data_IF_334169110121
#
_entry.id   IF_334169110121
#
_cell.length_a   1.000
_cell.length_b   1.000
_cell.length_c   1.000
_cell.angle_alpha   90.00
_cell.angle_beta   90.00
_cell.angle_gamma   90.00
#
_symmetry.space_group_name_H-M   'P 1'
#
loop_
_entity.id
_entity.type
_entity.pdbx_description
1 polymer ?
#
# COMPACT_ATOMS: atom_id res chain seq x y z
N UNK A 1 47.50 33.39 23.39
CA UNK A 1 46.33 32.53 23.13
C UNK A 1 45.78 31.27 23.63
N UNK A 2 46.39 30.43 24.53
CA UNK A 2 45.44 29.50 25.33
C UNK A 2 44.63 29.97 26.06
N UNK A 3 44.69 31.05 26.42
CA UNK A 3 43.71 31.32 27.62
C UNK A 3 42.23 31.67 27.68
N UNK A 4 42.27 32.34 26.46
CA UNK A 4 40.66 32.51 25.87
C UNK A 4 39.87 31.51 25.45
N UNK A 5 40.39 30.38 25.13
CA UNK A 5 39.74 29.32 25.09
C UNK A 5 39.39 28.32 25.95
N UNK A 6 40.37 28.39 26.76
CA UNK A 6 40.72 27.65 28.37
C UNK A 6 39.17 27.92 28.93
N UNK A 7 39.35 29.84 28.90
CA UNK A 7 37.83 30.83 29.37
C UNK A 7 36.91 30.86 29.17
N UNK A 8 36.26 30.43 27.46
CA UNK A 8 35.45 30.18 26.97
C UNK A 8 34.68 28.84 27.24
N UNK A 9 35.60 27.76 27.22
CA UNK A 9 34.72 25.95 27.76
C UNK A 9 34.91 26.26 28.98
N UNK A 10 35.37 26.70 29.79
CA UNK A 10 34.99 26.38 31.40
C UNK A 10 33.73 27.43 31.56
N UNK A 11 33.81 29.02 30.98
CA UNK A 11 31.99 29.33 31.01
C UNK A 11 30.65 28.83 30.74
N UNK A 12 31.68 27.74 29.75
CA UNK A 12 30.35 26.77 28.67
C UNK A 12 30.30 26.05 29.52
N UNK A 13 30.95 25.61 30.18
CA UNK A 13 31.08 23.91 31.17
C UNK A 13 30.37 24.22 32.42
N UNK A 14 30.64 25.91 33.15
CA UNK A 14 29.75 26.03 34.16
C UNK A 14 28.33 26.93 33.63
N UNK A 15 27.99 26.98 32.62
CA UNK A 15 26.77 27.77 32.48
C UNK A 15 25.95 26.33 31.98
N UNK A 16 26.36 25.06 31.52
CA UNK A 16 25.48 23.76 31.38
C UNK A 16 25.69 23.22 32.45
N UNK A 17 26.11 23.23 33.74
CA UNK A 17 25.91 22.68 34.59
C UNK A 17 25.18 23.17 35.94
N UNK A 18 24.98 24.90 36.18
CA UNK A 18 24.42 25.56 36.78
C UNK A 18 22.90 26.00 36.09
N UNK A 19 22.64 26.45 34.72
CA UNK A 19 21.72 26.48 34.21
C UNK A 19 20.84 25.15 33.84
N UNK A 20 21.07 24.59 33.57
CA UNK A 20 20.55 22.78 33.83
C UNK A 20 20.07 22.65 35.18
N UNK A 21 20.27 22.93 35.84
CA UNK A 21 19.47 22.77 37.27
C UNK A 21 18.48 23.76 37.48
N UNK A 22 18.42 24.75 36.86
CA UNK A 22 17.34 26.14 36.75
C UNK A 22 16.60 25.83 35.69
N UNK A 23 16.74 25.24 34.90
CA UNK A 23 15.61 25.22 33.65
C UNK A 23 14.23 24.24 33.84
N UNK A 24 13.80 23.52 34.94
CA UNK A 24 13.30 22.94 35.63
C UNK A 24 12.49 23.85 36.36
N UNK A 25 12.44 24.65 36.83
CA UNK A 25 12.27 25.70 37.75
C UNK A 25 11.61 27.12 36.99
N UNK A 26 11.83 27.38 35.59
CA UNK A 26 11.40 27.88 35.00
C UNK A 26 9.71 28.29 34.81
N UNK A 27 9.48 26.82 34.60
CA UNK A 27 7.78 27.21 34.46
C UNK A 27 7.01 28.00 35.41
N UNK A 28 7.54 27.40 36.76
CA UNK A 28 6.79 28.12 37.79
C UNK A 28 7.18 29.73 37.91
N UNK A 29 8.69 29.91 37.92
CA UNK A 29 8.79 31.24 37.86
C UNK A 29 8.17 31.68 36.86
N UNK A 30 7.71 31.75 35.40
CA UNK A 30 7.41 32.14 34.58
C UNK A 30 6.09 32.68 34.88
N UNK A 31 5.30 31.40 35.77
CA UNK A 31 3.36 31.64 36.08
C UNK A 31 3.28 33.03 37.79
N UNK A 32 4.30 33.15 37.84
CA UNK A 32 4.20 34.12 39.56
C UNK A 32 5.06 35.65 39.23
N UNK A 33 5.78 35.59 38.14
CA UNK A 33 5.91 37.10 37.42
C UNK A 33 5.31 37.95 36.80
N UNK A 34 5.15 39.23 36.41
CA UNK A 34 3.94 40.21 36.09
C UNK A 34 4.68 40.20 34.57
N UNK A 35 3.74 40.70 33.76
CA UNK A 35 3.76 40.22 32.14
C UNK A 35 4.98 40.83 31.66
N UNK A 36 5.63 41.79 32.10
CA UNK A 36 7.01 42.17 31.75
C UNK A 36 8.03 40.91 31.54
N UNK A 37 8.41 40.70 33.15
CA UNK A 37 9.35 40.26 33.43
C UNK A 37 9.10 38.89 32.56
N UNK A 38 7.65 38.35 32.75
CA UNK A 38 7.28 36.95 31.95
C UNK A 38 7.65 36.91 31.12
N UNK A 39 7.84 38.05 29.75
CA UNK A 39 7.95 38.21 28.35
C UNK A 39 9.52 38.08 27.89
N UNK A 40 10.23 38.64 28.78
CA UNK A 40 11.84 38.76 28.70
C UNK A 40 12.16 37.37 29.15
N UNK A 41 11.72 36.83 30.13
CA UNK A 41 12.35 35.19 30.56
C UNK A 41 11.89 34.24 29.60
N UNK A 42 10.87 34.60 29.13
CA UNK A 42 10.11 33.32 27.91
C UNK A 42 11.67 33.94 26.55
N UNK A 43 11.23 35.05 26.50
CA UNK A 43 12.70 35.44 25.37
C UNK A 43 14.02 35.05 25.48
N UNK A 44 14.32 34.79 26.21
CA UNK A 44 15.83 34.81 27.13
C UNK A 44 15.82 32.91 26.69
N UNK A 45 14.78 32.56 27.21
CA UNK A 45 14.80 30.68 27.44
C UNK A 45 14.73 30.21 25.87
N UNK A 46 14.00 31.24 24.83
CA UNK A 46 13.98 30.64 23.32
C UNK A 46 14.96 30.93 22.88
N UNK A 47 15.74 31.77 22.96
CA UNK A 47 16.92 32.27 22.62
C UNK A 47 18.04 30.67 23.44
N UNK A 48 17.98 30.85 24.14
CA UNK A 48 18.74 29.46 24.55
C UNK A 48 18.32 28.21 23.75
N UNK A 49 16.79 27.86 23.75
CA UNK A 49 16.98 26.60 23.32
C UNK A 49 17.04 26.49 21.84
N UNK A 50 16.50 27.59 20.83
CA UNK A 50 17.28 27.71 19.77
C UNK A 50 19.11 27.25 19.39
N UNK A 51 19.42 28.02 20.23
CA UNK A 51 21.13 27.87 20.38
C UNK A 51 21.55 26.53 20.59
N UNK A 52 20.90 25.76 21.42
CA UNK A 52 20.99 24.60 22.06
C UNK A 52 21.60 24.00 20.47
N UNK A 53 22.53 22.96 20.40
CA UNK A 53 22.07 21.86 19.85
C UNK A 53 21.04 20.50 19.94
N UNK A 54 20.71 20.26 18.85
CA UNK A 54 18.94 18.96 19.15
C UNK A 54 19.77 18.19 20.38
N UNK A 55 21.29 17.66 20.30
CA UNK A 55 21.40 16.49 20.90
C UNK A 55 21.93 16.78 22.34
N UNK A 56 22.07 17.64 22.58
CA UNK A 56 22.45 18.32 24.15
C UNK A 56 21.73 18.04 25.30
N UNK A 57 22.03 17.97 26.19
CA UNK A 57 21.43 18.13 27.54
C UNK A 57 20.69 19.25 28.02
N UNK A 58 21.62 20.26 27.54
CA UNK A 58 20.06 21.55 27.49
C UNK A 58 19.35 21.58 26.75
N UNK A 59 19.46 20.76 25.63
CA UNK A 59 17.90 20.97 24.83
C UNK A 59 16.74 19.94 25.32
N UNK A 60 17.48 18.98 25.80
CA UNK A 60 16.56 17.87 26.41
C UNK A 60 15.43 18.82 27.68
N UNK A 61 16.91 19.13 28.76
CA UNK A 61 15.95 19.70 29.68
C UNK A 61 14.72 20.98 29.60
N UNK A 62 15.23 21.27 28.53
CA UNK A 62 14.46 22.63 28.41
C UNK A 62 12.89 22.12 27.55
N UNK A 63 12.86 20.52 26.93
CA UNK A 63 12.09 20.17 26.15
C UNK A 63 11.16 19.96 27.63
N UNK A 64 11.21 19.22 28.84
CA UNK A 64 10.65 18.96 29.84
C UNK A 64 10.40 20.39 30.28
N UNK A 65 10.57 21.09 30.29
CA UNK A 65 10.22 23.03 30.87
C UNK A 65 9.37 23.29 29.55
N UNK A 66 9.28 23.13 28.36
CA UNK A 66 8.31 23.67 27.45
C UNK A 66 7.35 23.27 27.77
N UNK A 67 7.42 21.48 28.28
CA UNK A 67 6.00 20.51 29.03
C UNK A 67 4.81 21.55 29.83
N UNK A 68 5.74 21.71 30.75
CA UNK A 68 4.87 22.19 31.62
C UNK A 68 4.50 24.51 31.04
N UNK A 69 5.31 24.63 30.63
CA UNK A 69 4.64 26.08 29.28
C UNK A 69 4.20 26.30 28.31
N UNK A 70 3.44 25.01 27.92
CA UNK A 70 2.50 24.96 26.78
C UNK A 70 1.84 26.41 25.91
N UNK A 71 1.51 27.09 26.52
CA UNK A 71 1.39 28.53 26.08
C UNK A 71 2.30 29.53 24.85
N UNK A 72 2.74 28.87 24.57
CA UNK A 72 3.92 29.59 23.51
C UNK A 72 4.05 28.66 22.35
N UNK A 73 3.75 29.76 21.28
CA UNK A 73 3.68 29.51 20.23
C UNK A 73 4.59 29.02 19.05
N UNK A 74 5.98 29.82 19.66
CA UNK A 74 7.09 30.09 18.63
C UNK A 74 8.31 28.60 19.14
N UNK A 75 7.57 27.46 19.95
CA UNK A 75 8.51 26.21 19.88
C UNK A 75 7.85 25.32 19.40
N UNK A 76 6.79 25.21 18.99
CA UNK A 76 5.85 24.26 18.63
C UNK A 76 6.59 24.29 16.96
N UNK A 77 6.84 24.87 16.41
CA UNK A 77 7.66 25.08 15.02
C UNK A 77 8.90 24.23 15.09
N UNK A 78 9.63 24.28 16.10
CA UNK A 78 11.08 23.36 16.12
C UNK A 78 10.49 21.77 16.39
N UNK A 79 9.67 21.45 16.81
CA UNK A 79 9.13 19.99 16.55
C UNK A 79 9.37 19.35 15.39
N UNK A 80 9.12 19.48 14.46
CA UNK A 80 9.06 18.51 13.05
C UNK A 80 11.16 18.53 12.80
N UNK A 81 11.90 19.67 13.44
CA UNK A 81 13.38 19.56 13.03
C UNK A 81 13.61 18.82 13.87
N UNK A 82 13.59 19.01 14.78
CA UNK A 82 13.59 18.16 16.39
C UNK A 82 13.70 16.29 15.89
N UNK A 83 12.57 15.78 15.45
CA UNK A 83 11.96 14.88 15.38
C UNK A 83 12.95 14.21 14.23
N UNK A 84 13.41 15.20 13.07
CA UNK A 84 13.98 14.71 12.04
C UNK A 84 15.79 14.55 12.33
N UNK A 85 15.92 15.71 13.23
CA UNK A 85 17.60 15.44 13.75
C UNK A 85 18.00 14.57 15.10
N UNK A 86 16.81 14.63 16.06
CA UNK A 86 17.39 13.49 17.00
C UNK A 86 17.14 12.12 16.80
N UNK A 87 15.99 11.84 15.43
CA UNK A 87 15.30 10.50 15.20
C UNK A 87 15.73 9.12 16.22
N UNK A 88 16.18 8.31 15.09
CA UNK A 88 16.89 7.27 15.67
C UNK A 88 18.37 7.01 16.04
N UNK A 89 19.16 8.68 16.02
CA UNK A 89 20.34 8.54 17.18
C UNK A 89 20.26 8.65 18.16
N UNK A 90 18.78 9.56 18.57
CA UNK A 90 18.26 9.22 20.36
C UNK A 90 16.99 8.97 20.39
N UNK A 91 16.61 7.91 20.28
CA UNK A 91 15.00 7.12 20.31
C UNK A 91 14.15 7.61 21.43
N UNK A 92 14.83 7.88 23.23
CA UNK A 92 14.24 8.40 23.74
C UNK A 92 13.97 9.59 23.58
N UNK A 93 14.90 10.68 23.48
CA UNK A 93 14.74 12.24 23.38
C UNK A 93 13.28 12.30 22.41
N UNK A 94 13.65 11.38 21.01
CA UNK A 94 12.70 11.69 19.76
C UNK A 94 11.26 11.08 20.44
N UNK A 95 11.23 10.21 21.54
CA UNK A 95 9.96 9.82 22.25
C UNK A 95 9.23 11.04 23.17
N UNK A 96 10.05 11.62 23.73
CA UNK A 96 9.68 12.79 24.46
C UNK A 96 9.04 14.13 23.98
N UNK A 97 9.86 14.21 22.48
CA UNK A 97 9.27 15.11 21.50
C UNK A 97 8.41 14.82 20.86
N UNK A 98 7.85 13.60 21.01
CA UNK A 98 6.34 13.13 19.99
C UNK A 98 5.02 13.08 21.25
N UNK A 99 5.42 12.88 22.54
CA UNK A 99 4.45 12.98 23.75
C UNK A 99 4.30 14.79 24.02
N UNK A 100 5.45 15.64 23.79
CA UNK A 100 5.37 16.81 23.79
C UNK A 100 4.54 17.44 22.79
N UNK A 101 4.70 17.41 21.59
CA UNK A 101 3.32 17.24 20.39
C UNK A 101 2.34 16.54 20.41
N UNK A 102 2.38 15.38 20.91
CA UNK A 102 0.94 14.44 21.67
C UNK A 102 0.02 15.57 22.49
N UNK A 103 0.84 15.85 23.79
CA UNK A 103 -0.07 16.55 24.82
C UNK A 103 -0.38 18.04 24.30
N UNK A 104 0.65 18.96 23.48
CA UNK A 104 0.06 20.10 22.36
C UNK A 104 -1.30 19.95 21.84
N UNK A 105 -1.08 18.70 21.06
CA UNK A 105 -2.17 18.91 20.14
C UNK A 105 -3.72 18.40 20.94
N UNK A 106 -3.54 18.03 22.46
CA UNK A 106 -4.74 16.91 22.94
C UNK A 106 -5.23 18.16 23.79
N UNK A 107 -4.32 19.71 24.06
CA UNK A 107 -4.74 20.82 24.53
C UNK A 107 -6.00 21.51 23.74
N UNK A 108 -5.77 21.24 22.21
CA UNK A 108 -6.53 22.13 21.07
C UNK A 108 -6.17 23.54 21.25
N UNK A 109 -5.17 23.61 21.92
CA UNK A 109 -4.17 25.04 21.98
C UNK A 109 -3.81 25.42 20.39
N UNK A 110 -3.46 26.32 19.77
CA UNK A 110 -2.42 26.03 18.50
C UNK A 110 -2.67 25.12 17.61
N UNK A 111 -3.75 24.74 16.80
CA UNK A 111 -4.36 24.52 15.87
C UNK A 111 -3.60 24.42 14.98
N UNK A 112 -3.24 25.79 14.37
CA UNK A 112 -2.82 26.78 13.08
C UNK A 112 -1.49 26.41 13.24
N UNK A 113 -0.82 26.48 14.61
CA UNK A 113 0.90 26.52 14.70
C UNK A 113 0.93 24.47 14.33
N UNK A 114 0.45 23.60 14.69
CA UNK A 114 0.22 22.30 14.63
C UNK A 114 0.68 22.15 13.12
N UNK A 115 -0.81 22.59 12.36
CA UNK A 115 -0.98 21.97 11.08
C UNK A 115 0.45 22.66 10.05
N UNK A 116 0.90 23.93 10.64
CA UNK A 116 1.91 24.23 9.66
C UNK A 116 3.38 23.72 9.80
N UNK A 117 3.02 22.58 10.56
CA UNK A 117 4.52 21.92 11.32
C UNK A 117 4.59 20.78 9.86
N UNK A 118 3.51 20.39 9.40
CA UNK A 118 3.13 19.27 8.38
C UNK A 118 4.46 19.48 7.79
N UNK A 119 4.59 20.31 6.89
CA UNK A 119 5.62 20.60 5.39
C UNK A 119 7.25 20.15 5.67
N UNK A 120 7.31 20.32 7.62
CA UNK A 120 8.48 19.87 7.65
C UNK A 120 8.76 18.29 8.14
N UNK A 121 7.21 18.16 8.83
CA UNK A 121 7.11 16.66 9.69
C UNK A 121 7.54 15.43 8.48
N UNK A 122 7.17 16.02 7.07
CA UNK A 122 7.19 15.11 5.83
C UNK A 122 8.53 14.10 6.27
N UNK A 123 9.49 14.76 5.80
CA UNK A 123 10.98 14.54 6.15
C UNK A 123 11.44 13.64 7.43
N UNK A 124 10.17 13.33 8.64
CA UNK A 124 10.40 12.69 9.45
C UNK A 124 9.86 11.11 9.23
N UNK A 125 9.16 10.90 8.46
CA UNK A 125 8.54 10.19 7.66
C UNK A 125 8.96 9.37 6.63
N UNK A 126 8.95 10.29 5.02
CA UNK A 126 9.81 10.27 3.72
C UNK A 126 9.27 11.26 3.36
N UNK A 127 10.55 11.15 2.02
CA UNK A 127 10.59 12.02 1.06
C UNK A 127 10.25 11.32 -0.26
N UNK A 128 9.27 11.72 -1.41
CA UNK A 128 9.39 10.78 -2.46
C UNK A 128 9.39 12.28 -3.42
N UNK A 129 10.84 11.95 -4.50
CA UNK A 129 11.13 12.56 -5.55
C UNK A 129 10.04 12.17 -6.47
N UNK A 130 9.82 13.40 -7.09
CA UNK A 130 8.96 12.96 -8.09
C UNK A 130 8.87 11.74 -9.03
N UNK A 131 10.11 11.30 -8.99
CA UNK A 131 10.43 10.22 -9.96
C UNK A 131 11.86 9.09 -9.76
N UNK A 132 11.78 9.34 -8.19
CA UNK A 132 12.66 8.97 -7.67
C UNK A 132 12.18 7.65 -6.52
N UNK A 133 13.39 7.16 -5.91
CA UNK A 133 13.23 5.67 -4.70
C UNK A 133 12.41 6.47 -3.83
N UNK A 134 11.35 5.85 -2.92
CA UNK A 134 11.22 6.57 -1.99
C UNK A 134 12.59 6.73 -0.70
N UNK A 135 12.79 8.06 -0.64
CA UNK A 135 13.98 8.48 0.82
C UNK A 135 13.29 8.66 1.94
N UNK A 136 13.59 6.91 3.17
CA UNK A 136 12.73 6.97 4.57
C UNK A 136 13.61 7.85 5.61
N UNK A 137 12.69 8.52 5.93
CA UNK A 137 13.05 9.49 7.43
C UNK A 137 13.31 8.74 8.36
N UNK A 138 13.56 9.01 9.42
CA UNK A 138 13.97 8.78 11.20
C UNK A 138 13.03 7.94 11.31
N UNK A 139 11.61 8.04 11.25
CA UNK A 139 10.45 7.48 11.79
C UNK A 139 10.84 5.81 11.19
N UNK A 140 11.35 4.99 10.21
CA UNK A 140 11.49 3.74 9.30
C UNK A 140 12.49 2.75 10.47
N UNK A 141 13.21 3.96 11.16
CA UNK A 141 14.34 3.22 11.87
C UNK A 141 14.08 2.72 13.34
N UNK A 142 12.89 3.74 13.81
CA UNK A 142 12.67 3.80 15.19
C UNK A 142 11.66 2.39 15.65
N UNK A 143 12.40 2.38 17.22
CA UNK A 143 11.28 1.51 17.89
C UNK A 143 10.13 1.60 17.87
N UNK A 144 9.10 0.24 17.86
CA UNK A 144 7.54 -0.06 17.19
C UNK A 144 6.75 1.23 18.14
N UNK A 145 6.59 0.90 19.39
CA UNK A 145 6.22 1.60 20.06
C UNK A 145 6.39 3.32 20.41
N UNK A 146 7.19 3.71 20.00
CA UNK A 146 7.81 5.46 18.93
C UNK A 146 6.70 5.41 17.86
N UNK A 147 7.07 4.56 16.87
CA UNK A 147 6.39 4.73 15.81
C UNK A 147 4.76 4.81 16.12
N UNK A 148 4.13 3.84 17.03
CA UNK A 148 2.68 3.33 17.13
C UNK A 148 2.43 5.28 17.37
N UNK A 149 3.73 5.53 18.68
CA UNK A 149 3.02 7.38 19.12
C UNK A 149 3.16 8.44 18.00
N UNK A 150 3.73 8.10 17.26
CA UNK A 150 4.11 8.57 16.27
C UNK A 150 2.90 9.15 15.59
N UNK A 151 2.16 7.87 14.81
CA UNK A 151 1.09 7.45 14.09
C UNK A 151 -0.49 8.24 14.82
N UNK A 152 -0.44 8.26 16.23
CA UNK A 152 -1.23 8.49 16.70
C UNK A 152 -1.30 9.88 16.88
N UNK A 153 0.01 10.68 17.00
CA UNK A 153 0.41 12.13 16.73
C UNK A 153 -0.59 12.98 15.18
N UNK A 154 -0.83 11.78 14.42
CA UNK A 154 -1.80 12.24 12.82
C UNK A 154 -3.10 12.88 12.98
N UNK A 155 -3.73 11.82 14.24
CA UNK A 155 -5.23 12.27 14.29
C UNK A 155 -5.67 13.83 14.52
N UNK A 156 -4.33 14.25 16.06
CA UNK A 156 -4.41 15.40 15.92
C UNK A 156 -4.48 16.62 15.13
N UNK A 157 -3.95 16.46 13.82
CA UNK A 157 -3.86 17.82 12.97
C UNK A 157 -5.50 18.07 12.67
N UNK A 158 -5.73 19.77 12.26
CA UNK A 158 -6.98 19.93 12.16
C UNK A 158 -7.40 19.74 10.76
N UNK A 159 -6.51 19.69 9.82
CA UNK A 159 -6.43 19.09 8.48
C UNK A 159 -5.13 18.38 8.09
N UNK A 160 -5.17 17.16 7.19
CA UNK A 160 -3.94 16.70 6.77
C UNK A 160 -3.47 17.13 5.84
N UNK A 161 -2.29 17.47 5.85
CA UNK A 161 -1.92 18.29 3.81
C UNK A 161 -1.50 17.30 3.18
N UNK A 162 -2.02 16.79 2.13
CA UNK A 162 -1.55 16.09 0.84
C UNK A 162 -0.31 15.82 0.60
N UNK A 163 0.51 16.50 0.83
CA UNK A 163 2.19 15.66 1.10
C UNK A 163 2.12 15.17 2.26
N UNK A 164 1.98 15.27 3.09
CA UNK A 164 2.18 14.63 4.75
C UNK A 164 1.46 13.31 4.40
N UNK A 165 0.40 12.99 3.75
CA UNK A 165 -0.36 11.90 3.08
C UNK A 165 0.90 11.16 2.46
N UNK A 166 1.25 11.60 1.16
CA UNK A 166 1.85 11.42 0.34
C UNK A 166 3.42 10.48 1.27
N UNK A 167 3.75 11.23 1.82
CA UNK A 167 4.69 11.01 2.81
C UNK A 167 4.51 10.03 3.51
N UNK A 168 3.49 9.37 4.43
CA UNK A 168 2.97 8.49 5.03
C UNK A 168 2.55 7.16 4.44
N UNK A 169 2.15 7.62 2.80
CA UNK A 169 1.70 6.77 2.34
C UNK A 169 3.29 5.97 1.98
N UNK A 170 4.08 6.98 1.76
CA UNK A 170 5.54 6.16 1.49
C UNK A 170 6.01 5.19 2.43
N UNK A 171 5.76 5.40 3.73
CA UNK A 171 6.40 4.26 5.04
C UNK A 171 5.49 3.10 4.76
N UNK A 172 4.20 3.38 4.34
CA UNK A 172 3.24 2.54 4.32
C UNK A 172 3.79 1.46 3.69
N UNK A 173 4.51 1.36 2.41
CA UNK A 173 4.48 1.30 1.05
C UNK A 173 5.98 0.39 1.45
N UNK A 174 6.49 0.52 2.25
CA UNK A 174 8.04 -0.36 2.96
C UNK A 174 7.64 -1.27 3.22
N UNK A 175 8.56 -2.35 2.93
CA UNK A 175 8.55 -3.91 3.18
C UNK A 175 9.34 -4.09 4.89
N UNK A 176 9.42 -2.89 5.07
CA UNK A 176 10.40 -3.14 6.71
C UNK A 176 9.14 -2.81 7.55
N UNK A 177 8.80 -2.12 7.18
CA UNK A 177 7.11 -1.64 7.96
C UNK A 177 6.61 -2.89 8.85
N UNK A 178 6.27 -2.96 9.98
CA UNK A 178 5.82 -4.12 10.76
C UNK A 178 4.16 -4.27 10.54
N UNK A 179 3.60 -4.62 10.20
CA UNK A 179 2.08 -5.40 9.69
C UNK A 179 1.36 -4.69 10.97
N UNK A 180 1.15 -4.77 11.90
CA UNK A 180 0.61 -4.24 12.76
C UNK A 180 0.33 -2.52 12.61
N UNK A 181 1.53 -2.02 12.31
CA UNK A 181 1.59 -0.52 12.17
C UNK A 181 1.33 -0.08 11.22
N UNK A 182 0.74 -1.26 9.78
CA UNK A 182 -0.06 -0.76 8.50
C UNK A 182 -0.98 -0.56 8.97
N UNK A 183 -2.06 -1.33 9.71
CA UNK A 183 -3.44 -1.57 10.33
C UNK A 183 -3.53 -0.13 11.10
N UNK A 184 -2.69 0.15 12.19
CA UNK A 184 -2.89 1.70 13.03
C UNK A 184 -2.73 2.39 11.64
N UNK A 185 -1.98 3.15 11.02
CA UNK A 185 -1.95 3.83 10.05
C UNK A 185 -3.54 4.43 9.29
N UNK A 186 -4.20 3.01 8.89
CA UNK A 186 -5.51 2.92 8.48
C UNK A 186 -6.37 2.98 9.26
N UNK A 187 -5.94 2.41 10.97
CA UNK A 187 -7.13 2.98 11.26
C UNK A 187 -7.25 4.63 12.16
N UNK A 188 -5.90 4.93 11.91
CA UNK A 188 -5.68 6.30 12.78
C UNK A 188 -6.34 7.38 11.92
N UNK A 189 -5.80 7.10 10.36
CA UNK A 189 -6.49 8.01 9.00
C UNK A 189 -7.82 8.10 8.92
N UNK A 190 -8.55 6.80 9.12
CA UNK A 190 -10.29 6.80 8.90
C UNK A 190 -10.46 7.51 10.14
N UNK A 191 -9.94 7.44 11.10
CA UNK A 191 -10.68 8.36 12.13
C UNK A 191 -10.25 9.91 11.69
N UNK A 192 -8.92 10.56 11.21
CA UNK A 192 -8.82 11.89 11.02
C UNK A 192 -9.60 11.65 10.05
N UNK A 193 -10.04 11.24 8.98
CA UNK A 193 -11.24 11.55 7.93
C UNK A 193 -12.57 11.53 8.14
N UNK A 194 -12.87 10.73 9.26
CA UNK A 194 -14.34 10.46 9.87
C UNK A 194 -14.39 11.99 11.00
N UNK A 195 -13.40 12.49 11.45
CA UNK A 195 -13.31 13.73 11.65
C UNK A 195 -13.29 14.82 11.30
N UNK A 196 -13.17 14.30 9.94
CA UNK A 196 -13.61 15.97 8.75
C UNK A 196 -12.24 16.57 8.55
N UNK A 197 -11.22 15.70 9.10
CA UNK A 197 -9.44 16.34 9.01
C UNK A 197 -9.04 15.77 7.62
N UNK A 198 -9.54 15.04 6.98
CA UNK A 198 -8.98 14.54 5.83
C UNK A 198 -10.17 14.91 4.25
N UNK A 199 -9.47 15.46 3.29
CA UNK A 199 -10.53 15.87 1.99
C UNK A 199 -10.84 14.18 1.52
N UNK A 200 -12.10 14.00 1.00
CA UNK A 200 -12.56 12.73 0.75
C UNK A 200 -12.06 12.38 -0.37
N UNK A 201 -11.14 13.15 -1.33
CA UNK A 201 -10.49 12.63 -2.59
C UNK A 201 -9.05 12.25 -1.98
N UNK A 202 -8.25 13.10 -1.31
CA UNK A 202 -6.79 12.46 -0.80
C UNK A 202 -7.04 10.94 0.14
N UNK A 203 -8.14 10.96 1.14
CA UNK A 203 -8.38 9.91 1.44
C UNK A 203 -8.66 8.87 0.76
N UNK A 204 -9.80 8.84 -0.28
CA UNK A 204 -9.69 8.06 -1.36
C UNK A 204 -8.16 7.61 -2.34
N UNK A 205 -7.99 8.50 -2.57
CA UNK A 205 -6.45 8.49 -3.01
C UNK A 205 -5.12 7.61 -2.22
N UNK A 206 -5.11 8.23 -1.17
CA UNK A 206 -4.45 6.96 -0.08
C UNK A 206 -4.76 5.77 -0.41
N UNK A 207 -5.90 5.20 0.07
CA UNK A 207 -6.69 3.67 0.01
C UNK A 207 -6.04 3.19 -1.37
N UNK A 208 -6.15 4.04 -2.47
CA UNK A 208 -6.20 3.69 -3.85
C UNK A 208 -4.67 2.92 -3.94
N UNK A 209 -3.37 4.12 -3.64
CA UNK A 209 -2.35 4.15 -3.61
C UNK A 209 -1.60 2.73 -2.95
N UNK A 210 -2.48 2.56 -1.78
CA UNK A 210 -1.82 1.98 -0.82
C UNK A 210 -2.39 0.43 -1.15
N UNK A 211 -3.04 0.19 -2.35
CA UNK A 211 -3.55 -1.33 -2.55
C UNK A 211 -2.67 -1.21 -4.21
N UNK A 212 -2.85 -0.16 -4.95
CA UNK A 212 -1.94 -0.53 -6.10
C UNK A 212 -0.38 -0.63 -6.04
N UNK A 213 0.23 0.15 -5.10
CA UNK A 213 1.36 0.06 -5.16
C UNK A 213 2.49 -1.33 -3.91
N UNK A 214 1.12 -1.21 -3.04
CA UNK A 214 1.74 -2.19 -1.97
C UNK A 214 2.45 -3.37 -2.31
N UNK A 215 3.89 -3.20 -2.30
CA UNK A 215 4.59 -4.27 -2.47
C UNK A 215 4.41 -5.65 -2.02
N UNK A 216 3.70 -6.61 -2.56
CA UNK A 216 3.20 -8.51 -2.26
C UNK A 216 4.70 -8.89 -2.23
N UNK A 217 5.59 -9.19 -1.47
CA UNK A 217 7.09 -10.39 -1.68
C UNK A 217 6.38 -11.74 -2.21
N UNK A 218 5.94 -11.64 -3.51
CA UNK A 218 6.01 -12.82 -4.25
C UNK A 218 7.05 -13.68 -4.27
N UNK A 219 7.74 -13.99 -3.00
CA UNK A 219 9.19 -15.12 -2.89
C UNK A 219 8.06 -16.76 -3.20
N UNK A 220 7.72 -16.85 -4.35
CA UNK A 220 7.84 -18.36 -4.60
C UNK A 220 8.72 -19.48 -3.56
N UNK A 221 8.84 -20.41 -2.97
CA UNK A 221 9.92 -21.12 -2.49
C UNK A 221 10.04 -21.30 -3.96
N UNK A 222 11.45 -20.60 -4.59
CA UNK A 222 12.18 -21.35 -5.26
C UNK A 222 12.84 -22.71 -4.64
N UNK A 223 12.20 -23.81 -5.34
CA UNK A 223 12.54 -25.16 -5.02
C UNK A 223 14.04 -25.20 -4.43
N UNK A 224 14.38 -25.44 -2.90
CA UNK A 224 16.17 -25.68 -3.12
C UNK A 224 16.67 -26.55 -3.45
N UNK A 225 17.26 -26.25 -4.31
CA UNK A 225 18.22 -27.10 -5.55
C UNK A 225 19.42 -27.52 -4.50
N UNK A 226 18.96 -28.05 -3.41
CA UNK A 226 19.97 -28.79 -2.61
C UNK A 226 21.54 -28.95 -3.69
N UNK A 227 22.59 -28.43 -3.37
CA UNK A 227 23.46 -28.35 -3.92
C UNK A 227 23.95 -29.09 -2.26
N UNK A 228 24.25 -30.23 -2.32
CA UNK A 228 24.82 -31.06 -1.58
C UNK A 228 26.47 -30.70 -1.13
N UNK A 229 26.46 -29.70 -0.21
CA UNK A 229 28.11 -29.77 -0.03
C UNK A 229 28.62 -30.85 1.13
N UNK A 230 29.63 -31.50 0.58
CA UNK A 230 30.06 -32.50 1.71
C UNK A 230 30.22 -32.38 2.77
N UNK A 231 30.07 -30.74 3.40
CA UNK A 231 30.28 -30.97 4.84
C UNK A 231 28.96 -30.01 5.67
N UNK A 232 29.08 -31.38 6.75
CA UNK A 232 28.31 -31.19 7.76
C UNK A 232 28.01 -29.57 8.65
N UNK A 233 27.66 -29.27 8.35
CA UNK A 233 27.24 -27.36 8.80
C UNK A 233 25.32 -27.38 8.97
N UNK A 234 24.65 -27.74 9.52
CA UNK A 234 23.38 -27.20 9.87
C UNK A 234 23.08 -25.57 9.63
N UNK A 235 22.84 -25.03 8.45
CA UNK A 235 22.05 -24.08 8.34
C UNK A 235 20.90 -23.91 8.41
N UNK A 236 20.29 -23.01 9.17
CA UNK A 236 19.17 -22.61 9.58
C UNK A 236 18.39 -21.87 8.51
N UNK A 237 17.53 -22.42 7.65
CA UNK A 237 16.89 -21.90 6.02
C UNK A 237 16.08 -21.27 6.81
N UNK A 238 15.58 -19.50 6.59
CA UNK A 238 14.61 -19.31 6.57
C UNK A 238 13.27 -19.01 5.56
N UNK A 239 12.36 -19.78 5.54
CA UNK A 239 11.28 -19.52 4.69
C UNK A 239 11.07 -18.22 4.85
N UNK A 240 10.90 -17.63 4.20
CA UNK A 240 10.43 -16.41 3.71
C UNK A 240 8.85 -16.19 3.50
N UNK A 241 7.82 -16.14 4.53
CA UNK A 241 6.60 -16.63 4.44
C UNK A 241 5.98 -14.92 3.50
N UNK A 242 5.41 -16.03 2.09
CA UNK A 242 4.73 -14.51 1.42
C UNK A 242 3.84 -13.32 2.43
N UNK A 243 4.01 -12.55 1.93
CA UNK A 243 3.00 -11.10 2.61
C UNK A 243 1.21 -11.47 1.98
N UNK A 244 1.22 -12.01 1.35
CA UNK A 244 0.12 -12.13 0.79
C UNK A 244 -1.43 -12.19 1.17
N UNK A 245 -1.30 -13.12 2.45
CA UNK A 245 -2.57 -13.31 3.55
C UNK A 245 -2.72 -11.83 4.34
N UNK A 246 -1.38 -11.55 4.76
CA UNK A 246 -1.17 -10.01 5.00
C UNK A 246 -2.24 -9.26 4.46
N UNK A 247 -1.70 -9.19 2.77
CA UNK A 247 -2.39 -8.12 1.88
C UNK A 247 -3.38 -8.37 1.58
N UNK A 248 -4.19 -9.18 1.49
CA UNK A 248 -5.57 -9.64 1.55
C UNK A 248 -6.37 -9.26 2.83
N UNK A 249 -5.95 -9.60 3.74
CA UNK A 249 -7.13 -9.06 5.56
C UNK A 249 -6.61 -7.42 5.24
N UNK A 250 -5.39 -6.34 4.61
CA UNK A 250 -5.51 -5.24 4.27
C UNK A 250 -6.56 -4.75 3.23
N UNK A 251 -6.41 -5.31 2.13
CA UNK A 251 -7.21 -5.23 1.45
C UNK A 251 -8.96 -5.24 1.42
N UNK A 252 -9.32 -6.28 2.82
CA UNK A 252 -10.36 -6.08 3.31
C UNK A 252 -10.98 -4.87 4.03
N UNK A 253 -9.81 -4.48 5.41
CA UNK A 253 -9.79 -3.69 5.52
C UNK A 253 -9.82 -2.48 5.03
N UNK A 254 -9.19 -2.13 4.21
CA UNK A 254 -9.56 -0.53 2.77
C UNK A 254 -11.03 -0.74 2.34
N UNK A 255 -11.11 -2.32 1.89
CA UNK A 255 -12.78 -1.75 1.82
C UNK A 255 -13.69 -1.46 2.21
N UNK A 256 -13.88 -2.35 3.72
CA UNK A 256 -14.48 -1.48 5.31
C UNK A 256 -14.23 -0.31 5.53
N UNK A 257 -13.14 0.49 5.47
CA UNK A 257 -13.06 1.72 5.15
C UNK A 257 -14.21 2.63 4.36
N UNK A 258 -13.89 2.23 2.78
CA UNK A 258 -14.58 2.68 1.83
C UNK A 258 -16.24 2.79 1.81
N UNK A 259 -16.63 1.89 2.67
CA UNK A 259 -18.12 1.66 2.58
C UNK A 259 -18.76 2.57 4.02
N UNK A 260 -17.96 2.73 4.75
CA UNK A 260 -17.45 3.79 5.89
C UNK A 260 -17.70 5.21 5.32
N UNK A 261 -17.05 5.76 4.52
CA UNK A 261 -17.70 7.13 3.52
C UNK A 261 -18.28 7.42 3.46
N UNK A 262 -19.74 7.12 2.90
CA UNK A 262 -21.18 7.37 2.73
C UNK A 262 -22.09 6.19 2.00
N UNK A 263 -22.61 7.12 0.99
CA UNK A 263 -23.02 6.63 -0.15
C UNK A 263 -21.70 5.30 -0.79
N UNK A 264 -22.50 3.85 -0.91
CA UNK A 264 -21.50 2.97 -1.85
C UNK A 264 -21.45 4.14 -3.12
N UNK A 265 -22.81 4.46 -3.70
CA UNK A 265 -22.80 4.97 -5.34
C UNK A 265 -21.90 6.12 -5.61
N UNK A 266 -22.30 7.37 -4.31
CA UNK A 266 -21.71 8.47 -5.01
C UNK A 266 -19.89 8.19 -4.41
N UNK A 267 -18.83 7.34 -3.60
CA UNK A 267 -17.54 6.32 -3.28
C UNK A 267 -17.26 5.66 -4.73
N UNK A 268 -18.12 5.50 -5.32
CA UNK A 268 -17.56 4.54 -6.59
C UNK A 268 -17.81 5.51 -7.58
N UNK A 269 -18.66 6.73 -7.70
CA UNK A 269 -18.08 7.33 -8.95
C UNK A 269 -16.77 8.51 -9.14
N UNK A 270 -16.44 8.79 -7.49
CA UNK A 270 -15.08 9.18 -7.66
C UNK A 270 -13.92 8.13 -7.62
N UNK A 271 -14.29 6.83 -7.13
CA UNK A 271 -12.94 6.44 -7.36
C UNK A 271 -12.95 5.55 -9.10
N UNK A 272 -14.03 5.33 -9.71
CA UNK A 272 -14.46 4.34 -10.77
C UNK A 272 -12.94 4.87 -11.53
N UNK A 273 -12.78 5.92 -12.24
CA UNK A 273 -11.77 6.67 -13.17
C UNK A 273 -10.34 5.71 -12.99
N UNK A 274 -10.03 6.54 -11.45
CA UNK A 274 -9.07 6.45 -11.12
C UNK A 274 -8.21 4.83 -11.07
N UNK A 275 -9.34 3.84 -10.46
CA UNK A 275 -8.67 2.50 -9.94
C UNK A 275 -8.98 1.79 -11.36
N UNK A 276 -9.88 2.10 -12.34
CA UNK A 276 -9.72 1.20 -13.39
C UNK A 276 -8.77 1.61 -14.38
N UNK A 277 -7.93 3.18 -14.04
CA UNK A 277 -6.81 3.52 -14.77
C UNK A 277 -5.16 2.94 -14.09
N UNK A 278 -5.30 2.73 -12.83
CA UNK A 278 -4.42 1.68 -12.19
C UNK A 278 -4.57 0.69 -12.77
N UNK A 279 -5.83 -0.48 -12.74
CA UNK A 279 -5.91 -1.59 -13.22
C UNK A 279 -5.39 -2.02 -14.53
N UNK A 280 -5.58 -0.63 -15.66
CA UNK A 280 -5.20 -0.45 -16.58
C UNK A 280 -3.45 -0.43 -17.12
N UNK A 281 -2.96 -0.04 -15.73
CA UNK A 281 -1.42 -0.29 -15.82
C UNK A 281 -1.01 -1.61 -15.11
N UNK A 282 -1.44 -2.49 -15.55
CA UNK A 282 -1.46 -4.24 -15.35
C UNK A 282 -0.56 -4.01 -13.83
N UNK A 283 -1.29 -3.88 -12.58
CA UNK A 283 -0.22 -3.81 -11.45
C UNK A 283 -0.04 -5.55 -11.30
N UNK A 284 0.70 -5.89 -10.31
CA UNK A 284 1.07 -7.34 -9.81
C UNK A 284 -0.39 -7.76 -9.77
N UNK A 285 -0.84 -9.54 -10.00
CA UNK A 285 -1.57 -9.79 -9.88
C UNK A 285 -2.58 -9.86 -8.39
N UNK A 286 -1.57 -9.50 -7.01
CA UNK A 286 -2.53 -9.73 -6.02
C UNK A 286 -3.01 -7.60 -5.92
N UNK A 287 -2.24 -7.09 -6.56
CA UNK A 287 -2.97 -5.45 -6.60
C UNK A 287 -4.00 -5.17 -7.41
N UNK A 288 -4.16 -5.89 -8.59
CA UNK A 288 -4.81 -5.88 -9.85
C UNK A 288 -6.05 -6.83 -8.86
N UNK A 289 -6.08 -7.91 -8.00
CA UNK A 289 -7.07 -8.67 -7.45
C UNK A 289 -7.74 -7.85 -6.52
N UNK A 290 -7.08 -6.90 -5.51
CA UNK A 290 -7.15 -5.94 -4.33
C UNK A 290 -7.79 -4.56 -4.83
N UNK A 291 -7.59 -3.90 -6.37
CA UNK A 291 -8.39 -3.01 -7.11
C UNK A 291 -9.79 -3.44 -7.46
N UNK A 292 -10.37 -5.19 -7.72
CA UNK A 292 -11.01 -5.02 -8.16
C UNK A 292 -12.18 -5.55 -7.68
N UNK A 293 -11.43 -6.24 -6.03
CA UNK A 293 -12.29 -6.23 -5.19
C UNK A 293 -12.45 -5.12 -4.30
N UNK A 294 -11.75 -3.90 -4.42
CA UNK A 294 -12.45 -2.32 -4.14
C UNK A 294 -14.16 -2.29 -5.26
N UNK A 295 -13.58 -2.05 -6.80
CA UNK A 295 -15.10 -1.65 -7.76
C UNK A 295 -15.67 -2.92 -7.19
N UNK A 296 -15.82 -3.60 -6.96
CA UNK A 296 -16.79 -5.01 -6.66
C UNK A 296 -17.40 -4.82 -5.62
N UNK A 297 -16.57 -4.50 -4.31
CA UNK A 297 -17.54 -3.92 -3.06
C UNK A 297 -17.95 -2.20 -3.39
N UNK A 298 -18.11 -1.26 -4.17
CA UNK A 298 -18.78 -0.65 -3.91
C UNK A 298 -19.80 -0.48 -5.16
N UNK A 299 -19.61 -1.14 -5.99
CA UNK A 299 -20.56 -1.34 -7.71
C UNK A 299 -21.86 -1.97 -7.27
N UNK A 300 -23.01 -1.46 -7.91
CA UNK A 300 -24.05 -2.36 -7.14
C UNK A 300 -24.76 -3.06 -8.35
N UNK A 301 -25.32 -4.05 -8.16
CA UNK A 301 -26.42 -4.84 -9.36
C UNK A 301 -27.57 -4.53 -9.39
N UNK A 302 -28.06 -3.65 -10.45
CA UNK A 302 -27.10 -3.67 -11.66
C UNK A 302 -25.99 -2.36 -11.67
N UNK A 303 -24.82 -2.92 -12.62
CA UNK A 303 -23.74 -2.79 -12.27
C UNK A 303 -24.05 -0.56 -12.99
N UNK A 304 -22.94 0.12 -12.05
CA UNK A 304 -23.08 1.27 -12.25
C UNK A 304 -21.78 2.21 -13.45
N UNK A 305 -20.87 0.87 -14.24
CA UNK A 305 -19.75 1.29 -14.81
C UNK A 305 -20.53 2.16 -15.62
N UNK A 306 -19.22 2.85 -15.93
CA UNK A 306 -19.34 3.54 -17.43
C UNK A 306 -19.09 2.83 -18.19
N UNK A 307 -19.19 3.50 -19.80
CA UNK A 307 -19.12 2.34 -21.12
C UNK A 307 -17.39 2.66 -20.98
N UNK A 308 -17.08 3.46 -21.07
CA UNK A 308 -15.80 3.48 -21.44
C UNK A 308 -14.93 2.74 -19.93
N UNK A 309 -15.36 2.51 -18.64
CA UNK A 309 -14.93 1.54 -17.90
C UNK A 309 -15.13 -0.25 -18.30
N UNK A 310 -16.23 -0.13 -18.73
CA UNK A 310 -16.88 -1.50 -18.79
C UNK A 310 -15.75 -1.52 -20.35
N UNK A 311 -14.85 -0.85 -21.48
CA UNK A 311 -14.10 -1.43 -22.45
C UNK A 311 -12.92 -1.42 -22.01
N UNK A 312 -12.56 -0.36 -21.00
CA UNK A 312 -11.29 -0.85 -20.31
C UNK A 312 -11.01 -2.40 -19.58
N UNK A 313 -11.63 -2.45 -18.71
CA UNK A 313 -12.17 -3.67 -17.93
C UNK A 313 -12.01 -5.16 -18.58
N UNK A 314 -12.73 -4.76 -19.73
CA UNK A 314 -13.47 -6.24 -19.94
C UNK A 314 -12.63 -6.35 -20.64
N UNK A 315 -11.05 -5.56 -21.66
CA UNK A 315 -9.79 -5.67 -22.25
C UNK A 315 -8.62 -6.37 -21.01
N UNK A 316 -8.72 -5.63 -20.26
CA UNK A 316 -7.83 -5.88 -19.21
C UNK A 316 -7.99 -7.27 -18.38
N UNK A 317 -9.38 -7.25 -18.36
CA UNK A 317 -9.73 -8.68 -17.02
C UNK A 317 -9.24 -10.03 -17.71
N UNK A 318 -9.14 -10.17 -19.14
CA UNK A 318 -8.73 -11.50 -20.54
C UNK A 318 -7.64 -11.49 -19.77
N UNK A 319 -6.36 -10.59 -19.82
CA UNK A 319 -5.05 -10.60 -19.33
C UNK A 319 -4.78 -11.24 -17.87
N UNK A 320 -5.28 -10.52 -17.42
CA UNK A 320 -5.92 -10.89 -15.43
C UNK A 320 -6.13 -12.18 -15.29
N UNK A 321 -7.37 -13.12 -16.13
CA UNK A 321 -7.55 -14.28 -15.70
C UNK A 321 -6.79 -15.01 -16.52
N UNK A 322 -6.11 -14.81 -17.59
CA UNK A 322 -4.34 -15.50 -17.94
C UNK A 322 -3.23 -15.89 -16.91
N UNK A 323 -3.43 -14.93 -16.09
CA UNK A 323 -2.55 -14.82 -15.26
C UNK A 323 -2.73 -15.69 -14.19
N UNK A 324 -4.05 -15.26 -13.72
CA UNK A 324 -4.50 -16.56 -12.45
C UNK A 324 -4.24 -17.68 -13.09
N UNK A 325 -4.70 -18.15 -14.33
CA UNK A 325 -4.63 -19.31 -14.42
C UNK A 325 -3.28 -20.02 -14.45
N UNK A 326 -2.38 -19.13 -15.13
CA UNK A 326 -0.98 -19.51 -15.74
C UNK A 326 -0.52 -19.48 -14.47
N UNK A 327 -0.74 -18.56 -13.45
CA UNK A 327 -0.08 -18.89 -12.19
C UNK A 327 -0.37 -20.36 -11.22
N UNK A 328 -1.47 -20.57 -11.89
CA UNK A 328 -1.86 -21.54 -10.95
C UNK A 328 -1.44 -23.49 -11.80
N UNK A 329 -0.74 -23.35 -13.05
CA UNK A 329 -0.92 -24.16 -13.84
C UNK A 329 0.98 -24.86 -13.58
N UNK A 330 1.59 -23.33 -13.36
CA UNK A 330 3.08 -24.08 -12.98
C UNK A 330 3.66 -24.91 -11.90
N UNK A 331 2.69 -25.60 -11.05
CA UNK A 331 3.16 -26.62 -10.18
C UNK A 331 2.01 -28.18 -10.09
N UNK A 332 3.29 -28.55 -10.87
CA UNK A 332 3.06 -29.81 -10.42
C UNK A 332 3.99 -30.26 -9.51
N UNK A 333 3.94 -30.20 -7.76
CA UNK A 333 4.23 -31.00 -7.05
C UNK A 333 3.63 -30.59 -5.58
N UNK A 334 2.88 -31.52 -5.26
CA UNK A 334 2.67 -32.00 -3.68
C UNK A 334 1.46 -30.95 -2.88
N UNK A 335 0.79 -30.07 -3.46
CA UNK A 335 -0.04 -29.25 -2.70
C UNK A 335 -1.29 -29.87 -2.87
N UNK A 336 -2.13 -30.00 -1.78
CA UNK A 336 -3.86 -30.80 -1.85
C UNK A 336 -4.68 -29.96 -2.83
N UNK A 337 -5.24 -30.72 -2.93
CA UNK A 337 -6.26 -29.75 -3.75
C UNK A 337 -7.24 -28.71 -3.78
N UNK A 338 -7.86 -29.03 -2.42
CA UNK A 338 -8.48 -27.92 -1.76
C UNK A 338 -7.94 -26.06 -1.28
N UNK A 339 -6.31 -26.21 -1.13
CA UNK A 339 -5.72 -25.19 -1.06
C UNK A 339 -5.44 -24.83 -2.41
N UNK A 340 -5.18 -25.12 -3.51
CA UNK A 340 -5.13 -24.82 -4.67
C UNK A 340 -6.46 -24.38 -5.23
N UNK A 341 -7.91 -25.06 -4.98
CA UNK A 341 -9.24 -24.08 -5.12
C UNK A 341 -9.47 -23.29 -4.06
N UNK A 342 -8.79 -22.99 -3.29
CA UNK A 342 -8.98 -21.37 -1.81
C UNK A 342 -8.50 -20.48 -3.10
N UNK A 343 -7.20 -20.97 -3.04
CA UNK A 343 -6.32 -19.48 -3.62
C UNK A 343 -6.74 -18.84 -5.39
N UNK A 344 -7.36 -19.80 -5.88
CA UNK A 344 -7.88 -19.36 -7.63
C UNK A 344 -9.09 -18.70 -7.06
N UNK A 345 -10.20 -19.30 -6.57
CA UNK A 345 -11.48 -18.86 -5.86
C UNK A 345 -11.12 -17.38 -5.61
N UNK A 346 -10.01 -17.37 -4.73
CA UNK A 346 -10.00 -15.88 -4.08
C UNK A 346 -9.77 -14.84 -5.44
N UNK A 347 -8.97 -15.35 -6.32
CA UNK A 347 -8.00 -14.38 -7.88
C UNK A 347 -9.58 -13.82 -8.88
N UNK A 348 -10.39 -14.96 -8.42
CA UNK A 348 -11.37 -15.05 -9.73
C UNK A 348 -12.65 -14.45 -9.42
N UNK A 349 -13.26 -14.38 -8.13
CA UNK A 349 -13.96 -13.98 -8.01
C UNK A 349 -14.58 -12.60 -7.91
N UNK A 350 -14.01 -11.44 -7.96
CA UNK A 350 -14.28 -10.35 -8.11
C UNK A 350 -14.64 -10.32 -10.12
N UNK A 351 -13.88 -10.94 -10.75
CA UNK A 351 -13.99 -10.92 -11.91
C UNK A 351 -16.10 -11.39 -12.32
N UNK A 352 -15.89 -12.87 -11.50
CA UNK A 352 -17.22 -12.88 -11.33
C UNK A 352 -18.65 -12.41 -10.95
N UNK A 353 -18.09 -11.50 -9.60
CA UNK A 353 -19.01 -10.74 -9.49
C UNK A 353 -19.38 -9.18 -10.39
N UNK A 354 -18.21 -8.94 -11.33
CA UNK A 354 -18.62 -8.06 -12.52
C UNK A 354 -19.18 -9.02 -13.93
N UNK A 355 -19.10 -9.98 -14.27
CA UNK A 355 -20.01 -10.64 -14.75
C UNK A 355 -21.30 -10.67 -14.62
N UNK A 356 -22.01 -10.87 -12.73
CA UNK A 356 -23.32 -11.02 -12.32
C UNK A 356 -23.96 -9.96 -12.53
N UNK A 357 -23.10 -8.26 -12.69
CA UNK A 357 -23.43 -7.37 -12.48
C UNK A 357 -23.66 -6.60 -14.07
N UNK A 358 -23.03 -7.20 -15.08
CA UNK A 358 -22.43 -6.31 -16.57
C UNK A 358 -22.61 -7.84 -17.47
N UNK A 359 -23.69 -8.12 -18.22
CA UNK A 359 -23.67 -8.74 -19.38
C UNK A 359 -22.77 -8.57 -20.58
N UNK A 360 -22.27 -7.02 -20.27
CA UNK A 360 -21.50 -6.34 -21.67
C UNK A 360 -20.59 -6.36 -21.39
N UNK A 361 -19.78 -6.83 -19.47
CA UNK A 361 -18.30 -6.89 -19.48
C UNK A 361 -18.09 -8.68 -19.78
N UNK A 362 -19.21 -9.50 -19.70
CA UNK A 362 -18.56 -10.43 -19.72
C UNK A 362 -18.58 -11.48 -21.45
N UNK A 363 -19.14 -10.50 -22.40
CA UNK A 363 -19.59 -10.12 -23.61
C UNK A 363 -18.18 -10.19 -24.48
N UNK A 364 -17.44 -8.71 -23.78
CA UNK A 364 -16.77 -8.19 -23.66
C UNK A 364 -15.24 -8.91 -23.90
N UNK A 365 -15.21 -9.56 -22.40
CA UNK A 365 -14.51 -10.58 -22.05
C UNK A 365 -13.83 -11.59 -23.28
N UNK A 366 -15.25 -12.84 -23.36
CA UNK A 366 -15.83 -13.38 -24.55
C UNK A 366 -14.76 -13.11 -25.97
N UNK A 367 -15.54 -12.21 -26.50
CA UNK A 367 -14.87 -11.85 -27.63
C UNK A 367 -13.51 -11.55 -27.87
N UNK A 368 -12.53 -11.11 -26.57
CA UNK A 368 -11.12 -10.43 -26.36
C UNK A 368 -10.50 -11.98 -26.32
N UNK A 369 -11.24 -13.39 -25.61
CA UNK A 369 -10.36 -13.91 -25.45
C UNK A 369 -10.47 -15.13 -27.24
N UNK A 370 -11.43 -14.70 -27.49
CA UNK A 370 -11.77 -15.04 -28.89
C UNK A 370 -10.66 -14.69 -29.80
N UNK A 371 -10.50 -13.51 -29.68
CA UNK A 371 -9.29 -12.77 -30.58
C UNK A 371 -8.36 -13.23 -30.26
N UNK A 372 -7.85 -13.41 -29.49
CA UNK A 372 -6.81 -14.16 -28.41
C UNK A 372 -6.14 -15.41 -28.59
N UNK A 373 -6.49 -16.25 -28.95
CA UNK A 373 -6.32 -17.78 -29.94
C UNK A 373 -6.25 -17.47 -30.94
N UNK A 374 -6.72 -16.84 -31.69
CA UNK A 374 -6.13 -16.17 -33.40
C UNK A 374 -4.49 -15.15 -33.51
N UNK A 375 -4.95 -13.99 -32.75
CA UNK A 375 -3.71 -12.85 -32.55
C UNK A 375 -2.54 -13.62 -32.71
N UNK A 376 -1.59 -12.92 -33.55
CA UNK A 376 -0.19 -13.11 -33.60
C UNK A 376 0.11 -12.15 -32.67
N UNK A 377 -0.46 -10.99 -31.76
CA UNK A 377 0.28 -9.99 -31.25
C UNK A 377 -0.16 -9.31 -30.03
N UNK A 378 -0.45 -10.52 -28.99
CA UNK A 378 -0.65 -10.20 -27.61
C UNK A 378 0.93 -10.26 -27.07
N UNK A 379 1.44 -9.29 -26.51
CA UNK A 379 3.17 -9.63 -25.29
C UNK A 379 2.16 -9.58 -24.03
N UNK A 380 2.63 -10.44 -23.59
CA UNK A 380 2.34 -10.70 -21.87
C UNK A 380 3.87 -10.44 -21.58
N UNK A 381 4.09 -9.66 -21.14
CA UNK A 381 5.55 -9.41 -20.27
C UNK A 381 5.75 -9.70 -18.75
N UNK A 382 6.40 -10.79 -18.93
CA UNK A 382 7.23 -11.46 -17.93
C UNK A 382 7.60 -9.76 -16.44
N UNK A 383 6.54 -10.01 -15.40
CA UNK A 383 6.56 -8.58 -14.57
C UNK A 383 7.90 -8.61 -13.60
N UNK A 384 9.46 -9.58 -13.74
CA UNK A 384 10.16 -9.54 -13.43
C UNK A 384 11.77 -9.65 -14.03
N UNK A 385 11.70 -9.66 -15.45
CA UNK A 385 12.78 -9.54 -16.51
C UNK A 385 11.91 -9.28 -17.85
N UNK A 386 12.55 -8.18 -18.36
CA UNK A 386 11.97 -7.10 -19.63
C UNK A 386 12.06 -8.42 -21.27
N UNK A 387 11.61 -9.56 -20.80
CA UNK A 387 11.77 -10.53 -22.09
C UNK A 387 10.16 -10.43 -22.41
N UNK A 388 10.03 -10.24 -23.89
CA UNK A 388 8.97 -10.69 -24.57
C UNK A 388 8.89 -11.79 -24.75
N UNK A 389 8.26 -12.82 -23.99
CA UNK A 389 7.98 -14.41 -24.52
C UNK A 389 6.69 -14.22 -25.30
N UNK A 390 7.18 -14.19 -26.56
CA UNK A 390 5.97 -15.51 -27.43
C UNK A 390 5.26 -16.26 -26.84
N UNK A 391 3.84 -16.21 -26.78
CA UNK A 391 3.25 -17.32 -26.24
C UNK A 391 3.03 -17.54 -26.88
N UNK A 392 3.48 -19.38 -27.11
CA UNK A 392 2.80 -20.33 -28.35
C UNK A 392 1.45 -20.48 -28.54
N UNK A 393 0.73 -20.49 -29.22
CA UNK A 393 -0.52 -20.71 -29.64
C UNK A 393 -1.48 -21.92 -28.38
N UNK A 394 -0.44 -22.76 -28.30
CA UNK A 394 -1.26 -24.30 -27.20
C UNK A 394 -0.84 -23.50 -25.84
N UNK A 395 -0.47 -22.57 -25.44
CA UNK A 395 -0.32 -21.68 -23.94
C UNK A 395 -1.80 -20.81 -24.03
N UNK A 396 -1.61 -20.80 -25.36
CA UNK A 396 -3.15 -19.66 -25.30
C UNK A 396 -4.49 -20.25 -25.37
N UNK A 397 -4.47 -21.18 -26.06
CA UNK A 397 -5.79 -22.25 -25.75
C UNK A 397 -5.34 -22.96 -24.55
N UNK A 398 -4.63 -23.52 -24.02
CA UNK A 398 -4.63 -24.09 -22.76
C UNK A 398 -4.91 -22.85 -21.57
N UNK A 399 -4.83 -21.94 -21.50
CA UNK A 399 -5.12 -20.39 -20.67
C UNK A 399 -6.55 -20.11 -20.66
N UNK A 400 -6.97 -20.02 -21.94
CA UNK A 400 -8.31 -19.82 -22.32
C UNK A 400 -9.42 -21.01 -21.97
N UNK A 401 -9.04 -22.06 -22.20
CA UNK A 401 -9.82 -23.40 -21.74
C UNK A 401 -10.14 -23.15 -20.09
N UNK A 402 -8.74 -23.35 -20.07
CA UNK A 402 -8.47 -23.28 -17.83
C UNK A 402 -9.56 -22.40 -17.58
N UNK A 403 -9.69 -20.69 -18.33
CA UNK A 403 -10.77 -19.49 -17.92
C UNK A 403 -12.11 -20.26 -18.06
N UNK A 404 -12.36 -20.63 -18.71
CA UNK A 404 -13.95 -21.53 -19.08
C UNK A 404 -14.43 -22.36 -18.25
N UNK A 405 -13.02 -23.36 -18.09
CA UNK A 405 -13.41 -24.30 -16.96
C UNK A 405 -13.79 -23.64 -15.48
N UNK A 406 -12.81 -22.56 -14.77
CA UNK A 406 -12.99 -21.85 -13.96
C UNK A 406 -14.05 -21.51 -13.63
N UNK A 407 -15.05 -20.36 -14.91
CA UNK A 407 -16.14 -20.26 -14.91
C UNK A 407 -17.15 -21.36 -14.86
N UNK A 408 -16.68 -22.59 -15.30
CA UNK A 408 -18.16 -23.39 -15.22
C UNK A 408 -18.14 -24.37 -14.00
N UNK A 409 -17.34 -24.18 -12.67
CA UNK A 409 -16.91 -23.97 -11.62
C UNK A 409 -18.36 -23.42 -10.76
N UNK A 410 -18.67 -22.49 -11.45
CA UNK A 410 -19.83 -21.53 -10.57
C UNK A 410 -20.99 -21.42 -11.20
N UNK A 411 -21.84 -21.81 -11.13
CA UNK A 411 -23.56 -22.18 -11.55
C UNK A 411 -24.17 -21.19 -11.87
N UNK A 412 -23.74 -19.78 -11.04
CA UNK A 412 -24.31 -18.51 -12.20
C UNK A 412 -23.75 -17.94 -13.09
N UNK A 413 -22.22 -18.22 -13.28
CA UNK A 413 -21.57 -17.80 -14.45
C UNK A 413 -21.49 -18.90 -15.71
N UNK A 414 -22.05 -19.99 -14.94
CA UNK A 414 -22.29 -21.16 -15.95
C UNK A 414 -23.88 -20.61 -17.01
N UNK A 415 -24.60 -20.39 -16.19
CA UNK A 415 -25.85 -20.21 -16.63
C UNK A 415 -25.74 -18.72 -17.76
N UNK A 416 -24.72 -17.67 -17.25
CA UNK A 416 -24.93 -16.57 -18.26
C UNK A 416 -24.10 -17.28 -19.42
N UNK A 417 -22.78 -17.82 -19.34
CA UNK A 417 -22.35 -18.35 -20.61
C UNK A 417 -23.08 -19.46 -21.71
N UNK A 418 -24.00 -20.17 -20.92
CA UNK A 418 -25.45 -20.57 -22.04
C UNK A 418 -25.59 -19.74 -22.89
N UNK A 419 -26.23 -18.37 -22.39
CA UNK A 419 -26.49 -17.32 -23.34
C UNK A 419 -25.47 -16.59 -24.04
N UNK A 420 -24.78 -16.85 -24.07
CA UNK A 420 -23.48 -16.26 -25.03
C UNK A 420 -23.12 -18.05 -25.74
N UNK A 421 -24.13 -18.49 -26.03
CA UNK A 421 -23.16 -19.75 -26.92
C UNK A 421 -22.85 -19.31 -28.57
N UNK A 422 -23.22 -18.11 -28.95
CA UNK A 422 -22.53 -17.54 -30.76
C UNK A 422 -21.64 -17.05 -30.08
N UNK A 423 -20.40 -16.75 -29.06
CA UNK A 423 -19.59 -16.24 -28.60
C UNK A 423 -18.35 -18.02 -28.12
N UNK A 424 -19.19 -18.59 -27.31
CA UNK A 424 -18.74 -20.06 -27.40
C UNK A 424 -18.29 -21.01 -28.07
N UNK A 425 -18.90 -20.63 -28.96
CA UNK A 425 -19.00 -21.66 -30.70
C UNK A 425 -18.17 -21.05 -31.27
N UNK A 426 -17.91 -19.87 -31.27
CA UNK A 426 -16.41 -18.71 -31.90
C UNK A 426 -15.14 -19.39 -31.13
N UNK A 427 -15.27 -19.33 -30.27
CA UNK A 427 -13.88 -19.75 -29.28
C UNK A 427 -13.40 -20.96 -29.97
N UNK A 428 -14.69 -22.10 -29.90
CA UNK A 428 -14.40 -23.34 -29.86
C UNK A 428 -13.89 -23.37 -31.62
N UNK A 429 -14.51 -22.50 -32.58
CA UNK A 429 -14.42 -22.76 -33.88
C UNK A 429 -12.86 -22.18 -34.40
N UNK A 430 -12.06 -21.06 -33.68
CA UNK A 430 -11.34 -19.96 -33.76
C UNK A 430 -10.04 -21.58 -32.97
N UNK A 431 -10.36 -22.13 -32.12
CA UNK A 431 -9.78 -23.65 -31.67
C UNK A 431 -9.14 -24.38 -32.63
N UNK A 432 -10.02 -24.86 -33.76
CA UNK A 432 -10.40 -25.92 -34.22
C UNK A 432 -9.66 -25.46 -35.65
N UNK A 433 -9.39 -23.96 -36.06
CA UNK A 433 -8.92 -23.12 -36.67
C UNK A 433 -7.59 -23.62 -37.03
N UNK A 434 -7.11 -22.76 -35.65
CA UNK A 434 -5.44 -23.19 -35.58
C UNK A 434 -5.34 -24.88 -35.18
N UNK A 435 -5.86 -25.92 -35.00
CA UNK A 435 -5.64 -26.88 -34.88
C UNK A 435 -5.55 -27.53 -36.48
N UNK A 436 -6.09 -26.91 -37.35
CA UNK A 436 -6.47 -27.41 -38.65
C UNK A 436 -5.41 -26.53 -39.83
N UNK A 437 -4.88 -25.29 -39.44
CA UNK A 437 -3.75 -24.91 -40.04
C UNK A 437 -2.39 -25.25 -39.49
N UNK A 438 -1.85 -26.10 -38.15
CA UNK A 438 -0.83 -26.33 -37.59
C UNK A 438 -0.29 -27.50 -38.50
N UNK A 439 0.61 -27.42 -39.53
CA UNK A 439 1.62 -27.97 -39.91
C UNK A 439 2.69 -27.84 -39.05
N UNK A 440 3.12 -27.03 -37.94
CA UNK A 440 4.36 -27.05 -37.27
C UNK A 440 3.92 -27.28 -35.88
N UNK A 441 2.78 -27.69 -35.56
CA UNK A 441 2.39 -28.13 -34.06
C UNK A 441 3.37 -29.94 -34.20
N UNK A 442 3.73 -29.79 -32.84
CA UNK A 442 4.58 -31.61 -32.57
C UNK A 442 3.09 -32.25 -32.36
N UNK A 443 3.06 -33.38 -32.97
CA UNK A 443 2.05 -34.65 -32.43
C UNK A 443 1.31 -34.46 -30.74
N UNK A 444 2.56 -34.83 -30.03
CA UNK A 444 2.29 -34.44 -28.57
C UNK A 444 1.39 -32.66 -28.20
N UNK A 445 1.89 -31.43 -28.76
CA UNK A 445 0.48 -30.37 -28.79
C UNK A 445 -0.56 -30.36 -29.44
N UNK A 446 -0.39 -30.80 -30.71
CA UNK A 446 -1.82 -31.38 -31.10
C UNK A 446 -2.70 -32.26 -29.96
N UNK A 447 -1.55 -33.47 -29.56
CA UNK A 447 -2.94 -34.27 -28.63
C UNK A 447 -3.32 -33.48 -27.38
N UNK A 448 -2.58 -32.28 -26.92
CA UNK A 448 -2.98 -31.43 -25.64
C UNK A 448 -4.04 -30.27 -25.85
N UNK A 449 -4.20 -29.81 -27.53
CA UNK A 449 -4.89 -28.76 -28.22
C UNK A 449 -6.30 -29.58 -28.10
N UNK A 450 -6.09 -31.16 -28.90
CA UNK A 450 -7.10 -31.99 -28.87
C UNK A 450 -8.12 -32.00 -27.61
N UNK A 451 -7.33 -32.87 -26.33
CA UNK A 451 -7.86 -32.54 -25.26
C UNK A 451 -8.42 -31.37 -24.43
N UNK A 452 -7.95 -30.07 -24.54
CA UNK A 452 -8.54 -29.01 -24.61
C UNK A 452 -10.01 -29.17 -25.34
N UNK A 453 -9.55 -29.23 -26.02
CA UNK A 453 -10.89 -28.83 -27.26
C UNK A 453 -12.22 -29.76 -26.76
N UNK A 454 -11.73 -31.21 -26.58
CA UNK A 454 -12.47 -31.99 -25.84
C UNK A 454 -13.59 -31.87 -24.82
N UNK A 455 -13.01 -31.14 -23.59
CA UNK A 455 -13.19 -30.75 -22.62
C UNK A 455 -13.65 -29.76 -22.60
N UNK A 456 -13.83 -29.12 -23.69
CA UNK A 456 -14.73 -27.38 -23.56
C UNK A 456 -15.72 -27.95 -24.40
N UNK A 457 -15.74 -28.83 -25.67
CA UNK A 457 -16.78 -29.36 -26.62
C UNK A 457 -17.75 -30.17 -25.62
N UNK A 458 -17.84 -30.68 -24.13
CA UNK A 458 -18.47 -31.62 -23.49
C UNK A 458 -19.09 -30.21 -22.40
N UNK A 459 -18.61 -29.12 -22.64
CA UNK A 459 -19.38 -28.47 -21.91
C UNK A 459 -20.72 -27.64 -22.57
N UNK A 460 -20.10 -27.18 -23.98
CA UNK A 460 -21.04 -26.60 -24.59
C UNK A 460 -22.46 -27.20 -25.24
N UNK A 461 -22.06 -28.75 -25.20
CA UNK A 461 -23.32 -29.74 -25.77
C UNK A 461 -24.02 -30.37 -24.41
N UNK A 462 -24.41 -30.00 -23.32
CA UNK A 462 -25.17 -29.92 -22.72
C UNK A 462 -26.00 -28.50 -22.40
#
# INVERSE_FOLDING_TARGET
MPDQRRKLRFSVAFFQKHFLSLIPFIPKLVMQVDNAWKSHILQAFTEVFKKCDPESSMKLVCLSAVEEMLFLISWIREIPLLLTLLGDKNPLATKDVLRLQLHLAQCGTHSQELDNMQYTLREFYSTCPCDGDISYGPFMKLEREIQELSVCCLYYFSFMDPSLLQSVAGCCLSHDLDPSLLFRFLEVLNCAYRAGHIQITDYISFLITLLSRYQVSSVLPKCCILLSSESGSLDVEICVKSNSELFRSFTRAVCSCLHQIGDDHLVFKMLEGAVVDQISNKPPLDNTCALLRMITTLDSNPTKLCEQSILKLGSVLTGYMIDVVSSLGKKDCGLSNDIHTSRSRYYILPCFRLFYRSEKILNHVLNVMSSFILGNDFPTFDGQNGHVVMIDHLNRITAVVGILLLMNEDAKVWQMLQCYKKETDSILQNILTVMSDGDNLRIEEKHRVQCSYDRLKRLCTL
#
